data_IF_215785472771
#
_entry.id   IF_215785472771
#
_cell.length_a   1.000
_cell.length_b   1.000
_cell.length_c   1.000
_cell.angle_alpha   90.00
_cell.angle_beta   90.00
_cell.angle_gamma   90.00
#
_symmetry.space_group_name_H-M   'P 1'
#
loop_
_entity.id
_entity.type
_entity.pdbx_description
1 polymer ?
#
# COMPACT_ATOMS: atom_id res chain seq x y z
N UNK A 1 1.40 4.52 25.12
CA UNK A 1 0.19 4.04 23.82
C UNK A 1 0.56 2.68 23.53
N UNK A 2 -0.21 1.71 23.74
CA UNK A 2 -0.05 0.18 22.61
C UNK A 2 -0.53 0.17 21.92
N UNK A 3 0.03 -0.36 20.57
CA UNK A 3 0.16 -0.32 18.68
C UNK A 3 -1.07 -0.89 18.69
N UNK A 4 -2.45 -0.03 18.27
CA UNK A 4 -3.67 -1.05 18.22
C UNK A 4 -3.27 -2.00 17.05
N UNK A 5 -3.67 -3.74 17.82
CA UNK A 5 -3.40 -5.03 17.05
C UNK A 5 -4.35 -4.76 15.77
N UNK A 6 -3.45 -5.08 14.84
CA UNK A 6 -3.97 -5.31 13.40
C UNK A 6 -4.75 -6.66 13.43
N UNK A 7 -5.95 -6.81 12.44
CA UNK A 7 -6.62 -8.29 12.55
C UNK A 7 -6.30 -9.38 11.57
N UNK A 8 -6.35 -10.53 12.85
CA UNK A 8 -6.01 -11.57 11.93
C UNK A 8 -6.17 -12.06 10.46
N UNK A 9 -4.91 -12.20 9.43
CA UNK A 9 -5.06 -12.76 8.23
C UNK A 9 -5.27 -14.37 8.42
N UNK A 10 -6.67 -14.34 7.79
CA UNK A 10 -6.58 -16.24 7.40
C UNK A 10 -5.30 -16.81 7.07
N UNK A 11 -4.96 -17.90 7.26
CA UNK A 11 -3.68 -18.45 6.50
C UNK A 11 -4.10 -18.87 5.27
N UNK A 12 -3.74 -18.38 4.45
CA UNK A 12 -3.65 -17.91 2.86
C UNK A 12 -2.54 -18.77 1.77
N UNK A 13 -3.08 -19.70 1.17
CA UNK A 13 -2.01 -20.25 0.76
C UNK A 13 -0.72 -19.24 0.30
N UNK A 14 0.21 -20.05 0.63
CA UNK A 14 1.86 -19.23 0.37
C UNK A 14 1.84 -18.28 -1.05
N UNK A 15 1.50 -17.23 -0.50
CA UNK A 15 1.56 -16.33 -1.89
C UNK A 15 2.86 -16.07 -2.61
N UNK A 16 2.46 -16.38 -4.13
CA UNK A 16 3.83 -16.80 -5.25
C UNK A 16 5.07 -16.00 -4.67
N UNK A 17 5.12 -14.31 -4.25
CA UNK A 17 5.71 -13.45 -3.68
C UNK A 17 5.90 -13.06 -1.93
N UNK A 18 7.02 -12.91 -1.75
CA UNK A 18 6.73 -12.06 -0.34
C UNK A 18 5.86 -10.93 0.04
N UNK A 19 5.28 -10.70 0.52
CA UNK A 19 4.50 -9.84 0.61
C UNK A 19 5.46 -8.82 1.66
N UNK A 20 5.61 -7.36 1.06
CA UNK A 20 6.67 -6.59 1.67
C UNK A 20 5.35 -5.30 1.84
N UNK A 21 6.17 -4.24 2.97
CA UNK A 21 4.75 -3.44 3.03
C UNK A 21 5.76 -2.24 3.91
N UNK A 22 5.06 -1.10 3.70
CA UNK A 22 6.10 0.18 4.69
C UNK A 22 4.96 0.18 5.95
N UNK A 23 6.10 0.40 6.62
CA UNK A 23 5.52 0.49 8.47
C UNK A 23 6.09 1.42 8.92
N UNK A 24 6.16 2.89 8.93
CA UNK A 24 6.90 4.25 9.81
C UNK A 24 8.23 4.57 8.49
N UNK A 25 7.96 4.43 7.49
CA UNK A 25 9.00 4.86 6.81
C UNK A 25 9.89 3.51 6.53
N UNK A 26 9.66 2.63 6.82
CA UNK A 26 10.79 1.36 6.80
C UNK A 26 9.82 0.07 5.49
N UNK A 27 10.38 -0.42 4.66
CA UNK A 27 10.01 -1.50 3.98
C UNK A 27 10.04 -2.82 5.06
N UNK A 28 9.42 -4.09 5.11
CA UNK A 28 8.88 -5.08 6.32
C UNK A 28 8.50 -6.02 5.38
N UNK A 29 8.95 -6.95 6.08
CA UNK A 29 7.67 -8.23 6.06
C UNK A 29 7.13 -8.59 7.15
N UNK A 30 6.19 -9.50 7.08
CA UNK A 30 5.71 -9.48 8.62
C UNK A 30 6.65 -10.96 8.57
N UNK A 31 6.48 -11.18 10.00
CA UNK A 31 7.46 -12.91 10.06
C UNK A 31 6.55 -13.93 10.20
N UNK A 32 5.30 -13.85 9.93
CA UNK A 32 4.01 -14.32 9.70
C UNK A 32 3.86 -15.10 7.93
N UNK A 33 4.30 -13.95 7.34
CA UNK A 33 4.81 -13.86 5.68
C UNK A 33 5.70 -14.50 5.80
N UNK A 34 7.08 -14.34 6.49
CA UNK A 34 8.32 -14.99 6.48
C UNK A 34 8.20 -16.68 6.89
N UNK A 35 8.00 -16.90 7.67
CA UNK A 35 8.11 -18.40 8.11
C UNK A 35 7.74 -19.65 7.10
N UNK A 36 6.97 -19.14 6.58
CA UNK A 36 6.67 -19.99 5.73
C UNK A 36 7.59 -20.31 3.97
N UNK A 37 7.82 -19.05 4.14
CA UNK A 37 9.13 -19.13 2.85
C UNK A 37 10.11 -19.76 3.49
N UNK A 38 11.06 -19.59 4.30
CA UNK A 38 11.85 -20.69 5.25
C UNK A 38 11.23 -22.03 5.55
N UNK A 39 9.94 -22.10 5.57
CA UNK A 39 9.36 -23.53 5.58
C UNK A 39 9.60 -23.89 7.10
N UNK A 40 9.44 -22.90 8.19
CA UNK A 40 9.76 -22.67 9.56
C UNK A 40 8.27 -22.33 10.23
N UNK A 41 7.89 -23.27 11.34
CA UNK A 41 6.88 -22.63 12.28
C UNK A 41 7.36 -21.54 12.74
N UNK A 42 6.02 -20.53 12.95
CA UNK A 42 6.24 -18.91 12.92
C UNK A 42 7.05 -19.02 14.59
N UNK A 43 5.97 -19.70 15.49
CA UNK A 43 6.92 -19.71 16.76
C UNK A 43 8.45 -20.17 17.06
N UNK A 44 9.19 -21.17 15.96
CA UNK A 44 10.46 -21.26 16.30
C UNK A 44 11.46 -20.12 15.45
N UNK A 45 10.54 -18.97 14.25
CA UNK A 45 10.74 -18.10 13.73
C UNK A 45 11.22 -17.15 14.30
N UNK A 46 10.24 -16.74 15.81
CA UNK A 46 10.30 -15.73 16.53
C UNK A 46 11.07 -16.28 17.73
N UNK A 47 11.32 -17.09 18.33
CA UNK A 47 12.85 -17.61 18.94
C UNK A 47 13.82 -17.18 18.53
N UNK A 48 14.08 -17.64 17.27
CA UNK A 48 15.13 -17.29 16.70
C UNK A 48 15.55 -15.86 16.33
N UNK A 49 14.63 -15.08 16.45
CA UNK A 49 14.79 -13.75 15.64
C UNK A 49 14.91 -12.81 17.25
N UNK A 50 14.23 -13.49 18.36
CA UNK A 50 14.77 -13.04 19.62
C UNK A 50 15.83 -13.00 20.24
N UNK A 51 16.60 -14.47 19.67
CA UNK A 51 18.14 -14.76 19.64
C UNK A 51 18.80 -13.82 19.02
N UNK A 52 18.62 -13.02 17.88
CA UNK A 52 19.15 -12.44 17.32
C UNK A 52 19.20 -10.74 17.81
N UNK A 53 18.23 -10.69 18.14
CA UNK A 53 17.85 -9.32 19.05
C UNK A 53 18.88 -9.24 19.89
N UNK A 54 18.71 -10.17 21.04
CA UNK A 54 19.42 -10.35 22.58
C UNK A 54 21.06 -10.18 22.33
N UNK A 55 21.56 -11.06 21.15
CA UNK A 55 22.47 -11.27 20.99
C UNK A 55 23.00 -9.56 20.78
N UNK A 56 22.43 -8.65 19.08
CA UNK A 56 22.58 -7.64 18.99
C UNK A 56 22.66 -6.60 20.24
N UNK A 57 21.87 -6.57 21.17
CA UNK A 57 21.87 -5.63 22.01
C UNK A 57 22.51 -5.73 22.88
N UNK A 58 23.53 -7.28 22.81
CA UNK A 58 24.35 -6.93 24.42
C UNK A 58 25.64 -7.55 23.89
N UNK A 59 26.02 -7.20 22.30
CA UNK A 59 27.26 -6.70 21.59
C UNK A 59 28.38 -5.57 21.96
N UNK A 60 29.25 -5.58 22.41
CA UNK A 60 30.40 -5.01 22.91
C UNK A 60 31.09 -4.47 21.67
N UNK A 61 30.84 -4.63 20.79
CA UNK A 61 31.39 -3.88 19.33
C UNK A 61 30.65 -2.72 18.55
N UNK A 62 30.74 -2.71 17.52
CA UNK A 62 29.70 -1.65 16.57
C UNK A 62 28.68 -1.23 17.05
N UNK A 63 27.86 -0.40 17.42
CA UNK A 63 26.27 -0.26 18.04
C UNK A 63 25.77 -0.25 17.09
N UNK A 64 25.27 -1.92 16.89
CA UNK A 64 24.38 -2.48 16.06
C UNK A 64 22.97 -2.00 16.58
N UNK A 65 22.06 -1.40 16.38
CA UNK A 65 20.45 -1.24 16.90
C UNK A 65 19.73 -2.62 16.19
N UNK A 66 19.24 -3.41 16.77
CA UNK A 66 18.23 -4.66 16.58
C UNK A 66 16.48 -4.48 15.59
N UNK A 67 16.70 -2.21 15.88
CA UNK A 67 15.32 -2.08 15.09
C UNK A 67 15.50 -2.13 13.46
N UNK A 68 17.17 -1.58 13.28
CA UNK A 68 17.33 -1.84 11.81
C UNK A 68 17.11 -3.38 11.04
N UNK A 69 16.69 -4.11 11.94
CA UNK A 69 16.70 -5.61 11.57
C UNK A 69 15.36 -6.20 11.87
N UNK A 70 14.97 -5.87 13.07
CA UNK A 70 13.43 -6.30 13.74
C UNK A 70 12.56 -5.40 14.44
N UNK A 71 11.44 -5.30 14.03
CA UNK A 71 10.66 -4.36 14.93
C UNK A 71 9.89 -5.30 15.20
N UNK A 72 9.24 -5.15 16.76
CA UNK A 72 8.44 -5.65 17.40
C UNK A 72 6.86 -5.52 17.14
N UNK A 73 5.88 -6.15 16.84
CA UNK A 73 4.48 -6.20 16.57
C UNK A 73 3.84 -7.24 16.94
N UNK A 74 2.67 -6.87 17.15
CA UNK A 74 1.67 -7.71 17.49
C UNK A 74 0.28 -7.88 16.18
N UNK A 75 -0.27 -8.87 16.29
CA UNK A 75 -1.57 -8.93 15.83
C UNK A 75 -2.75 -9.80 16.40
N UNK A 76 -3.89 -9.58 15.94
CA UNK A 76 -4.67 -10.74 16.32
C UNK A 76 -5.28 -11.94 16.04
N UNK A 77 -5.37 -12.90 16.63
CA UNK A 77 -5.56 -14.44 15.97
C UNK A 77 -7.07 -14.66 15.84
N UNK A 78 -7.26 -16.03 15.36
CA UNK A 78 -8.31 -15.62 15.00
C UNK A 78 -9.26 -16.16 16.31
N UNK A 79 -9.18 -16.13 17.13
CA UNK A 79 -9.78 -16.78 18.41
C UNK A 79 -9.67 -15.40 19.29
N UNK A 80 -9.35 -13.94 18.80
CA UNK A 80 -9.70 -12.33 19.10
C UNK A 80 -8.13 -12.28 20.22
N UNK A 81 -7.02 -13.24 20.51
CA UNK A 81 -6.30 -13.12 21.31
C UNK A 81 -5.04 -12.25 20.80
N UNK A 82 -4.45 -11.28 21.15
CA UNK A 82 -3.17 -10.62 20.99
C UNK A 82 -1.84 -11.45 21.06
N UNK A 83 -1.39 -11.46 19.65
CA UNK A 83 -0.09 -12.30 19.33
C UNK A 83 1.15 -12.08 19.16
N UNK A 84 2.09 -12.09 19.55
CA UNK A 84 3.38 -11.76 19.35
C UNK A 84 3.82 -11.81 17.80
N UNK A 85 4.17 -10.87 17.05
CA UNK A 85 4.99 -11.27 15.57
C UNK A 85 5.85 -9.94 15.66
N UNK A 86 7.04 -10.11 14.73
CA UNK A 86 7.79 -8.90 13.82
C UNK A 86 7.97 -9.16 12.33
N UNK A 87 8.26 -7.60 12.52
CA UNK A 87 8.36 -6.87 11.55
C UNK A 87 9.32 -7.16 10.84
N UNK A 88 10.45 -7.76 9.48
CA UNK A 88 11.52 -7.94 9.59
C UNK A 88 11.67 -7.31 8.13
N UNK A 89 12.71 -6.00 8.26
CA UNK A 89 13.07 -5.21 7.17
C UNK A 89 14.10 -6.01 6.84
N UNK A 90 14.36 -5.33 5.46
CA UNK A 90 15.71 -5.94 4.71
C UNK A 90 16.65 -7.02 5.08
N UNK A 91 17.45 -5.99 5.93
CA UNK A 91 18.55 -6.79 6.66
C UNK A 91 18.03 -7.78 7.39
N UNK A 92 17.11 -7.76 8.26
CA UNK A 92 16.44 -8.70 9.29
C UNK A 92 16.20 -9.87 7.77
N UNK A 93 15.50 -9.65 6.92
CA UNK A 93 14.84 -11.37 6.38
C UNK A 93 16.52 -11.85 5.72
N UNK A 94 17.43 -10.69 5.23
CA UNK A 94 19.02 -11.01 5.08
C UNK A 94 19.70 -11.70 6.10
N UNK A 95 19.64 -11.58 7.26
CA UNK A 95 20.08 -12.31 8.51
C UNK A 95 19.17 -13.32 8.86
N UNK A 96 18.71 -13.37 8.50
CA UNK A 96 17.25 -14.87 7.82
C UNK A 96 18.07 -15.80 7.73
N UNK A 97 18.01 -15.09 6.23
CA UNK A 97 18.49 -15.90 4.70
C UNK A 97 19.89 -16.54 5.25
N UNK A 98 21.16 -15.67 5.81
CA UNK A 98 22.12 -15.94 5.90
C UNK A 98 22.76 -16.91 7.03
N UNK A 99 21.58 -17.54 7.87
CA UNK A 99 21.40 -18.25 8.68
C UNK A 99 20.80 -19.86 8.16
N UNK A 100 20.60 -19.86 6.87
CA UNK A 100 19.90 -20.89 6.24
C UNK A 100 20.81 -21.12 5.24
N UNK A 101 20.97 -22.85 5.35
CA UNK A 101 22.23 -23.54 4.50
C UNK A 101 21.46 -24.26 2.96
N UNK A 102 21.92 -24.25 2.07
CA UNK A 102 21.56 -24.91 0.74
C UNK A 102 20.45 -24.33 -0.15
N UNK A 103 19.41 -25.10 -0.71
CA UNK A 103 18.74 -24.45 -1.87
C UNK A 103 17.59 -23.51 -1.06
N UNK A 104 17.15 -24.07 -0.09
CA UNK A 104 16.47 -23.07 0.75
C UNK A 104 16.73 -21.72 0.90
N UNK A 105 17.93 -21.57 1.15
CA UNK A 105 18.60 -20.29 1.33
C UNK A 105 19.05 -19.62 0.28
N UNK A 106 19.15 -19.97 -0.87
CA UNK A 106 19.53 -19.36 -1.91
C UNK A 106 18.00 -18.76 -2.67
N UNK A 107 16.80 -19.36 -2.54
CA UNK A 107 15.32 -19.77 -2.98
C UNK A 107 14.93 -18.48 -1.93
N UNK A 108 15.23 -18.03 -0.58
CA UNK A 108 14.20 -17.48 0.05
C UNK A 108 15.20 -16.39 -0.31
N UNK A 109 16.55 -15.86 0.02
CA UNK A 109 17.30 -15.03 -0.85
C UNK A 109 16.86 -14.39 -2.20
N UNK A 110 16.66 -14.99 -2.97
CA UNK A 110 16.15 -14.47 -4.20
C UNK A 110 14.55 -13.76 -4.45
N UNK A 111 13.87 -14.21 -3.22
CA UNK A 111 12.31 -14.03 -3.07
C UNK A 111 12.47 -12.80 -2.21
N UNK A 112 12.99 -12.92 -1.29
CA UNK A 112 13.42 -11.46 -0.58
C UNK A 112 13.81 -10.38 -0.90
N UNK A 113 15.08 -9.94 -2.01
CA UNK A 113 15.43 -9.17 -2.66
C UNK A 113 14.51 -8.30 -3.72
N UNK A 114 13.71 -9.65 -4.07
CA UNK A 114 12.83 -9.41 -5.49
C UNK A 114 11.79 -8.56 -5.05
N UNK A 115 11.22 -8.92 -3.95
CA UNK A 115 9.91 -8.87 -3.03
C UNK A 115 10.09 -6.91 -2.58
N UNK A 116 11.73 -6.52 -1.82
CA UNK A 116 11.76 -5.34 -1.42
C UNK A 116 11.87 -4.26 -2.70
N UNK A 117 12.64 -4.78 -3.61
CA UNK A 117 13.08 -4.15 -5.00
C UNK A 117 11.63 -3.91 -5.30
N UNK A 118 10.82 -4.73 -5.47
CA UNK A 118 9.56 -4.42 -6.52
C UNK A 118 8.87 -3.44 -5.53
N UNK A 119 8.27 -3.27 -4.19
CA UNK A 119 8.09 -2.18 -3.42
C UNK A 119 8.44 -0.95 -2.95
N UNK A 120 10.21 -0.85 -3.32
CA UNK A 120 10.57 -0.18 -3.38
C UNK A 120 10.24 0.56 -4.68
N UNK A 121 10.47 0.37 -5.96
CA UNK A 121 9.89 0.80 -7.16
C UNK A 121 8.90 1.57 -7.29
N UNK A 122 7.90 0.53 -6.32
CA UNK A 122 6.56 0.84 -6.83
C UNK A 122 6.06 2.47 -5.92
N UNK A 123 6.90 2.83 -4.26
CA UNK A 123 6.88 3.64 -3.40
C UNK A 123 7.67 4.98 -4.01
N UNK A 124 8.13 4.90 -5.00
CA UNK A 124 9.10 5.35 -5.92
C UNK A 124 8.17 6.02 -6.81
N UNK A 125 7.55 5.56 -7.95
CA UNK A 125 6.72 5.52 -8.84
C UNK A 125 5.66 6.28 -8.21
N UNK A 126 5.00 5.96 -7.24
CA UNK A 126 3.82 6.48 -6.29
C UNK A 126 4.66 7.99 -6.16
N UNK A 127 5.46 8.20 -5.14
CA UNK A 127 6.24 9.79 -4.99
C UNK A 127 5.51 10.49 -6.28
N UNK A 128 6.57 10.05 -7.31
CA UNK A 128 7.01 10.80 -8.62
C UNK A 128 5.46 11.19 -9.25
N UNK A 129 4.72 10.36 -9.46
CA UNK A 129 2.87 10.73 -9.74
C UNK A 129 2.37 11.20 -8.33
N UNK A 130 1.91 11.25 -7.55
CA UNK A 130 1.87 12.36 -6.35
C UNK A 130 2.19 13.49 -6.78
N UNK A 131 3.39 13.90 -7.18
CA UNK A 131 4.19 15.13 -7.45
C UNK A 131 3.20 15.95 -8.89
N UNK A 132 3.07 15.22 -9.72
CA UNK A 132 2.50 15.17 -11.26
C UNK A 132 0.74 15.57 -10.87
N UNK A 133 0.14 14.58 -9.58
CA UNK A 133 -1.02 14.88 -9.77
C UNK A 133 -1.46 16.15 -9.10
N UNK A 134 -0.33 16.76 -8.44
CA UNK A 134 -1.22 18.03 -7.64
C UNK A 134 -1.60 19.47 -8.65
N UNK A 135 -0.76 19.89 -9.55
CA UNK A 135 -1.24 20.26 -10.86
C UNK A 135 -2.38 19.85 -11.80
N UNK A 136 -2.75 18.45 -12.00
CA UNK A 136 -3.90 17.73 -12.41
C UNK A 136 -5.47 18.21 -11.82
N UNK A 137 -5.25 18.03 -10.17
CA UNK A 137 -6.18 18.27 -9.63
C UNK A 137 -6.52 19.96 -8.67
N UNK A 138 -5.41 20.67 -9.51
CA UNK A 138 -5.80 22.48 -8.98
C UNK A 138 -6.70 22.48 -10.54
N UNK A 139 -6.10 22.02 -11.71
CA UNK A 139 -6.74 22.33 -12.83
C UNK A 139 -8.39 21.66 -12.64
N UNK A 140 -8.51 20.64 -12.37
CA UNK A 140 -10.17 20.76 -12.16
C UNK A 140 -10.86 20.78 -10.96
N UNK A 141 -10.07 21.56 -10.02
CA UNK A 141 -10.84 22.32 -9.33
C UNK A 141 -11.19 23.88 -9.32
N UNK A 142 -9.91 24.39 -10.49
CA UNK A 142 -10.23 25.63 -11.00
C UNK A 142 -11.57 25.46 -12.20
N UNK A 143 -11.52 24.55 -13.03
CA UNK A 143 -12.36 24.28 -14.22
C UNK A 143 -13.70 23.93 -13.50
N UNK A 144 -14.22 23.28 -12.56
CA UNK A 144 -15.46 23.13 -11.55
C UNK A 144 -15.82 24.40 -11.20
N UNK A 145 -14.73 25.30 -10.47
CA UNK A 145 -15.45 26.34 -10.13
C UNK A 145 -15.95 27.45 -11.26
N UNK A 146 -15.24 27.36 -12.91
CA UNK A 146 -15.28 27.98 -13.74
C UNK A 146 -16.19 27.90 -14.61
N UNK A 147 -16.61 26.71 -14.57
CA UNK A 147 -18.02 25.84 -15.59
C UNK A 147 -19.76 26.05 -14.88
N UNK A 148 -19.51 26.78 -13.41
CA UNK A 148 -20.77 26.69 -12.80
C UNK A 148 -21.49 25.67 -11.90
N UNK A 149 -20.75 24.52 -12.50
CA UNK A 149 -21.12 22.97 -11.88
C UNK A 149 -21.23 23.28 -10.29
N UNK A 150 -20.52 23.90 -9.84
CA UNK A 150 -20.24 24.04 -8.56
C UNK A 150 -21.76 24.79 -8.00
N UNK A 151 -22.55 26.05 -8.31
CA UNK A 151 -23.92 26.40 -8.17
C UNK A 151 -24.64 25.51 -8.75
N UNK A 152 -25.02 24.78 -9.46
CA UNK A 152 -25.34 24.05 -10.48
C UNK A 152 -26.10 22.23 -9.62
N UNK A 153 -24.79 22.13 -8.82
CA UNK A 153 -24.98 21.06 -7.91
C UNK A 153 -25.07 21.61 -6.15
N UNK A 154 -24.94 22.81 -6.31
CA UNK A 154 -25.41 23.02 -4.37
C UNK A 154 -24.13 22.99 -3.40
N UNK A 155 -23.27 22.65 -3.83
CA UNK A 155 -22.08 22.40 -3.56
C UNK A 155 -21.37 21.23 -3.97
N UNK A 156 -22.01 20.00 -4.24
CA UNK A 156 -21.44 19.26 -3.92
C UNK A 156 -20.66 18.46 -5.89
N UNK A 157 -20.35 19.28 -6.33
CA UNK A 157 -19.37 19.28 -7.28
C UNK A 157 -18.75 18.34 -7.32
N UNK A 158 -17.67 18.97 -6.18
CA UNK A 158 -16.24 18.52 -6.08
C UNK A 158 -15.93 17.15 -5.79
N UNK A 159 -17.13 16.59 -4.65
CA UNK A 159 -17.68 15.40 -4.28
C UNK A 159 -17.72 14.15 -5.84
N UNK A 160 -18.48 14.79 -6.05
CA UNK A 160 -19.26 14.19 -7.31
C UNK A 160 -18.55 13.60 -8.24
N UNK A 161 -17.65 14.99 -8.95
CA UNK A 161 -16.34 14.44 -10.24
C UNK A 161 -15.30 13.73 -9.73
N UNK A 162 -15.13 14.30 -7.76
CA UNK A 162 -14.09 13.14 -7.64
C UNK A 162 -14.33 12.13 -7.50
N UNK A 163 -15.44 11.44 -7.10
CA UNK A 163 -16.14 10.09 -7.47
C UNK A 163 -16.52 9.67 -8.53
N UNK A 164 -16.74 10.16 -9.58
CA UNK A 164 -16.42 9.92 -11.13
C UNK A 164 -15.14 9.50 -11.22
N UNK A 165 -14.12 10.04 -11.71
CA UNK A 165 -12.74 9.91 -11.66
C UNK A 165 -12.04 8.33 -11.19
N UNK A 166 -12.58 8.63 -9.54
CA UNK A 166 -12.51 7.45 -9.00
C UNK A 166 -12.92 5.89 -9.68
N UNK A 167 -14.48 5.90 -10.17
CA UNK A 167 -15.19 5.08 -10.72
C UNK A 167 -14.35 4.68 -12.15
N UNK A 168 -14.36 6.08 -12.58
CA UNK A 168 -13.37 5.27 -14.06
C UNK A 168 -12.11 4.84 -14.17
N UNK A 169 -11.35 5.20 -12.96
CA UNK A 169 -10.17 4.56 -12.47
C UNK A 169 -10.29 3.28 -12.14
N UNK A 170 -10.98 3.00 -11.28
CA UNK A 170 -10.86 1.64 -10.42
C UNK A 170 -12.01 0.91 -10.31
N UNK A 171 -13.13 1.51 -11.00
CA UNK A 171 -14.44 0.38 -10.59
C UNK A 171 -15.49 0.95 -9.39
N UNK A 172 -14.37 1.56 -8.40
CA UNK A 172 -15.23 1.61 -7.34
C UNK A 172 -15.03 3.31 -6.75
N UNK A 173 -15.95 3.45 -6.08
CA UNK A 173 -15.92 4.67 -5.16
C UNK A 173 -14.45 4.73 -3.97
N UNK A 174 -14.57 6.06 -3.72
CA UNK A 174 -13.62 6.33 -2.61
C UNK A 174 -13.61 5.66 -1.39
N UNK A 175 -14.94 6.07 -1.26
CA UNK A 175 -15.45 4.92 -0.04
C UNK A 175 -15.39 3.85 0.07
N UNK A 176 -15.49 2.69 -0.96
CA UNK A 176 -15.24 1.48 -1.22
C UNK A 176 -13.92 1.26 -1.13
N UNK A 177 -12.87 1.90 -2.19
CA UNK A 177 -11.70 1.34 -2.05
C UNK A 177 -11.62 0.96 -0.75
N UNK A 178 -11.37 2.71 0.33
CA UNK A 178 -11.25 2.26 1.73
C UNK A 178 -11.37 1.13 2.32
N UNK A 179 -13.07 1.14 2.40
CA UNK A 179 -13.27 -0.17 2.64
C UNK A 179 -12.70 -1.73 2.54
N UNK A 180 -12.30 -1.43 1.25
CA UNK A 180 -12.14 -3.06 0.73
C UNK A 180 -10.27 -3.22 1.44
N UNK A 181 -9.63 -1.99 1.43
CA UNK A 181 -7.84 -1.82 1.74
C UNK A 181 -8.17 -1.78 3.36
N UNK A 182 -9.62 -1.48 3.70
CA UNK A 182 -8.90 -1.63 5.34
C UNK A 182 -8.69 -0.59 5.85
N UNK A 183 -8.50 0.98 5.38
CA UNK A 183 -8.04 1.59 5.44
C UNK A 183 -9.11 2.64 6.36
N UNK A 184 -8.40 4.06 7.27
CA UNK A 184 -8.93 4.99 7.95
C UNK A 184 -9.80 4.97 7.86
N UNK A 185 -11.68 5.48 8.00
CA UNK A 185 -12.77 6.55 6.99
C UNK A 185 -12.01 7.90 6.63
N UNK A 186 -11.53 8.50 7.56
CA UNK A 186 -10.52 9.90 7.19
C UNK A 186 -9.29 10.17 6.30
N UNK A 187 -8.52 8.47 5.74
CA UNK A 187 -7.71 8.83 4.82
C UNK A 187 -7.80 8.83 3.56
N UNK A 188 -6.87 9.95 2.85
CA UNK A 188 -7.01 10.15 1.80
C UNK A 188 -7.35 8.94 0.61
N UNK A 189 -8.08 8.81 -0.11
CA UNK A 189 -8.30 7.49 -0.82
C UNK A 189 -7.22 7.77 -1.74
N UNK A 190 -6.27 9.10 -2.73
CA UNK A 190 -5.45 8.41 -3.52
C UNK A 190 -4.23 8.25 -2.50
N UNK A 191 -3.77 8.19 -1.09
CA UNK A 191 -2.81 7.67 -0.81
C UNK A 191 -3.01 5.60 -0.52
N UNK A 192 -4.25 5.13 -0.94
CA UNK A 192 -4.20 3.77 -0.79
C UNK A 192 -4.24 3.21 -2.21
N UNK A 193 -4.36 4.16 -3.09
CA UNK A 193 -3.79 3.48 -5.02
C UNK A 193 -2.61 3.24 -5.00
N UNK A 194 -2.96 1.94 -6.25
CA UNK A 194 -1.78 1.73 -6.66
C UNK A 194 -1.19 2.60 -7.99
N UNK A 195 0.49 2.40 -8.25
CA UNK A 195 0.90 3.33 -8.55
C UNK A 195 -0.20 3.27 -10.19
N UNK A 196 -0.18 2.00 -10.93
CA UNK A 196 -1.31 2.03 -11.84
C UNK A 196 -2.78 2.24 -11.95
N UNK A 197 -3.44 2.30 -10.34
CA UNK A 197 -4.26 3.19 -10.19
C UNK A 197 -4.21 4.71 -10.35
N UNK A 198 -3.54 5.41 -9.25
CA UNK A 198 -3.20 6.44 -9.40
C UNK A 198 -2.80 6.97 -10.65
N UNK A 199 -2.00 7.03 -11.78
CA UNK A 199 -1.92 7.01 -12.98
C UNK A 199 -3.22 7.57 -13.70
N UNK A 200 -4.03 6.28 -13.53
CA UNK A 200 -5.49 6.33 -14.28
C UNK A 200 -6.42 7.33 -14.19
N UNK A 201 -6.31 7.41 -11.94
CA UNK A 201 -7.59 8.35 -11.64
C UNK A 201 -6.27 9.84 -12.26
N UNK A 202 -5.68 10.31 -12.53
CA UNK A 202 -5.42 11.32 -12.73
C UNK A 202 -5.53 11.57 -14.22
N UNK A 203 -5.17 10.88 -15.26
CA UNK A 203 -5.95 11.15 -16.25
C UNK A 203 -7.15 11.05 -16.67
N UNK A 204 -8.10 10.45 -15.58
CA UNK A 204 -9.15 10.88 -15.63
C UNK A 204 -9.64 12.26 -15.37
N UNK A 205 -8.76 12.72 -14.30
CA UNK A 205 -9.12 13.97 -13.31
C UNK A 205 -8.90 15.12 -14.78
N UNK A 206 -8.02 15.01 -15.29
CA UNK A 206 -7.13 16.06 -16.58
C UNK A 206 -8.25 15.86 -17.50
N UNK A 207 -8.65 14.66 -18.12
CA UNK A 207 -9.97 14.52 -19.12
C UNK A 207 -11.26 14.96 -18.95
N UNK A 208 -11.49 15.22 -17.51
CA UNK A 208 -12.89 15.63 -16.91
C UNK A 208 -12.43 17.27 -16.61
N UNK A 209 -11.37 17.64 -16.53
CA UNK A 209 -11.28 19.05 -16.64
C UNK A 209 -11.48 19.69 -18.07
N UNK A 210 -10.42 19.06 -18.68
CA UNK A 210 -10.47 19.41 -20.66
C UNK A 210 -12.34 19.46 -20.91
N UNK A 211 -13.16 18.69 -20.46
CA UNK A 211 -14.24 18.44 -20.93
C UNK A 211 -15.22 19.65 -20.64
N UNK A 212 -15.01 19.94 -19.38
CA UNK A 212 -15.54 21.12 -18.22
C UNK A 212 -15.50 22.02 -19.12
N UNK A 213 -14.16 22.59 -19.23
CA UNK A 213 -13.77 23.67 -19.76
C UNK A 213 -14.41 24.04 -21.22
N UNK A 214 -15.06 22.65 -21.96
CA UNK A 214 -15.57 22.60 -23.02
C UNK A 214 -16.77 22.90 -23.10
N UNK A 215 -17.88 23.38 -22.01
CA UNK A 215 -18.51 23.46 -21.75
C UNK A 215 -19.80 22.51 -21.16
N UNK A 216 -19.09 20.93 -21.19
CA UNK A 216 -19.85 19.69 -21.07
C UNK A 216 -20.44 19.34 -19.37
N UNK A 217 -21.53 19.18 -19.17
CA UNK A 217 -22.15 18.93 -17.64
C UNK A 217 -22.28 17.54 -17.75
N UNK A 218 -22.16 17.25 -16.41
CA UNK A 218 -22.25 16.08 -15.68
C UNK A 218 -22.42 14.99 -16.61
N UNK A 219 -23.45 14.81 -16.76
CA UNK A 219 -24.54 13.23 -17.57
C UNK A 219 -23.41 13.15 -19.08
N UNK A 220 -22.88 14.41 -19.62
CA UNK A 220 -22.43 14.20 -20.87
C UNK A 220 -20.92 13.88 -20.82
N UNK A 221 -20.26 14.48 -19.76
CA UNK A 221 -18.63 14.10 -18.80
C UNK A 221 -19.08 12.53 -18.96
N UNK A 222 -19.83 11.93 -17.90
CA UNK A 222 -19.75 10.74 -17.95
C UNK A 222 -20.11 9.72 -18.93
N UNK A 223 -20.77 9.95 -19.29
CA UNK A 223 -21.47 8.89 -21.29
C UNK A 223 -20.08 9.12 -22.05
N UNK A 224 -19.49 10.06 -22.21
CA UNK A 224 -18.27 10.43 -22.95
C UNK A 224 -17.02 9.26 -22.71
N UNK A 225 -16.43 9.16 -21.32
CA UNK A 225 -15.62 8.84 -20.78
C UNK A 225 -16.40 7.46 -20.19
N UNK A 226 -17.43 7.12 -19.87
CA UNK A 226 -17.40 5.05 -20.48
C UNK A 226 -17.52 4.59 -21.16
N UNK A 227 -17.49 5.24 -22.17
CA UNK A 227 -17.66 4.80 -23.97
C UNK A 227 -16.23 4.39 -24.49
N UNK A 228 -15.29 5.26 -23.65
CA UNK A 228 -13.70 4.87 -23.91
C UNK A 228 -13.97 3.51 -23.78
N UNK A 229 -13.90 3.16 -22.61
CA UNK A 229 -13.83 1.71 -21.99
C UNK A 229 -14.03 0.60 -22.88
N UNK A 230 -15.54 0.81 -23.71
CA UNK A 230 -15.83 -0.39 -24.52
C UNK A 230 -15.26 0.03 -26.12
N UNK A 231 -14.88 0.54 -26.22
CA UNK A 231 -13.90 0.00 -27.61
C UNK A 231 -12.52 -0.48 -26.88
N UNK A 232 -12.48 -1.51 -27.89
CA UNK A 232 -11.55 -3.16 -27.61
C UNK A 232 -10.11 -2.53 -28.72
#
# INVERSE_FOLDING_TARGET
>A
MKPKPERARVPAPIPAQLPVFEHKGKLVADSRDVAPFIEKEHKHLLRDIRRYVKVMSNSTGPKLDPLDYFIEAAYIDEKGETRPNFYCTEMGCEMVANKMTGDRGIIFTAQYVRAFHVMRDELARRRELRAIGKPIRRSLTDALRDSGEVERMHGHAYGTYTNLAYKLATGKTARQLRGERGAAKDAQAVDILTSAELEAYQRKEAAIAVLLDAGMCYDKIKAALAGEEARP
#
